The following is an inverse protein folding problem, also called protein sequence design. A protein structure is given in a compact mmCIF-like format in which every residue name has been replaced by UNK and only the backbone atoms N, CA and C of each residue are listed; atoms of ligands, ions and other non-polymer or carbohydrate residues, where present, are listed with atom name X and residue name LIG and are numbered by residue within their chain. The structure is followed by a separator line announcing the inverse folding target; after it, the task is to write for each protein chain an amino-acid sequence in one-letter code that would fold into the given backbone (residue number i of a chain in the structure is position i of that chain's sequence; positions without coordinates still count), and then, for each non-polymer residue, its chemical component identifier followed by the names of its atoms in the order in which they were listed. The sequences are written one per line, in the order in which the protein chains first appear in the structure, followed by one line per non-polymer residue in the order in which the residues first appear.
data_IF_103925422805
#
_entry.id   IF_103925422805
#
_cell.length_a   1.000
_cell.length_b   1.000
_cell.length_c   1.000
_cell.angle_alpha   90.00
_cell.angle_beta   90.00
_cell.angle_gamma   90.00
#
_symmetry.space_group_name_H-M   'P 1'
#
loop_
_entity.id
_entity.type
_entity.pdbx_description
1 polymer ?
#
# COMPACT_ATOMS: atom_id res chain seq x y z
N UNK A 1 -13.97 -19.09 -3.47
CA UNK A 1 -13.13 -19.67 -2.64
C UNK A 1 -13.41 -19.74 -1.27
N UNK A 2 -13.02 -21.36 -1.03
CA UNK A 2 -13.39 -20.92 0.13
C UNK A 2 -12.72 -20.40 1.93
N UNK A 3 -13.30 -19.96 2.78
CA UNK A 3 -12.88 -18.92 3.86
C UNK A 3 -12.28 -17.78 3.20
N UNK A 4 -13.15 -16.98 2.22
CA UNK A 4 -12.95 -15.71 1.58
C UNK A 4 -14.02 -14.76 2.45
N UNK A 5 -13.27 -13.93 3.60
CA UNK A 5 -14.15 -13.07 4.37
C UNK A 5 -14.59 -11.65 3.63
N UNK A 6 -14.15 -11.20 2.32
CA UNK A 6 -14.66 -10.07 1.89
C UNK A 6 -14.42 -10.60 0.12
N UNK A 7 -15.51 -10.12 -1.17
CA UNK A 7 -15.15 -10.09 -2.05
C UNK A 7 -15.49 -8.89 -2.64
N UNK A 8 -14.78 -7.75 -3.22
CA UNK A 8 -14.81 -6.38 -3.69
C UNK A 8 -14.58 -6.49 -5.33
N UNK A 9 -15.18 -6.00 -5.76
CA UNK A 9 -14.95 -5.29 -7.43
C UNK A 9 -14.21 -4.24 -7.07
N UNK A 10 -12.58 -4.34 -8.27
CA UNK A 10 -12.29 -3.13 -8.37
C UNK A 10 -11.91 -2.68 -9.55
N UNK A 11 -13.04 -1.50 -9.75
CA UNK A 11 -13.17 -1.05 -11.43
C UNK A 11 -11.97 0.27 -11.38
N UNK A 12 -11.36 0.17 -12.03
CA UNK A 12 -10.13 1.21 -12.18
C UNK A 12 -11.00 1.94 -13.52
N UNK A 13 -11.12 3.63 -13.42
CA UNK A 13 -11.42 4.09 -14.74
C UNK A 13 -10.33 5.77 -14.76
N UNK A 14 -9.98 5.93 -15.77
CA UNK A 14 -8.91 7.09 -15.93
C UNK A 14 -9.56 8.12 -17.00
N UNK A 15 -10.80 7.73 -17.73
CA UNK A 15 -11.19 8.55 -18.93
C UNK A 15 -12.30 9.75 -17.97
N UNK A 16 -13.23 9.53 -18.65
CA UNK A 16 -14.37 10.19 -18.24
C UNK A 16 -14.46 10.70 -16.15
N UNK A 17 -14.33 11.55 -15.87
CA UNK A 17 -14.09 11.44 -14.26
C UNK A 17 -13.05 11.66 -13.89
N UNK A 18 -11.97 11.64 -14.44
CA UNK A 18 -10.43 11.24 -14.21
C UNK A 18 -10.47 9.67 -13.31
N UNK A 19 -9.18 9.93 -12.91
CA UNK A 19 -8.58 8.56 -12.26
C UNK A 19 -9.16 8.16 -10.92
N UNK A 20 -9.75 7.33 -11.00
CA UNK A 20 -11.12 6.76 -9.93
C UNK A 20 -10.92 5.02 -9.25
N UNK A 21 -11.17 4.77 -8.48
CA UNK A 21 -11.60 3.67 -7.94
C UNK A 21 -13.06 3.23 -7.75
N UNK A 22 -13.52 2.69 -8.69
CA UNK A 22 -15.34 2.75 -8.34
C UNK A 22 -15.98 3.91 -8.61
N UNK A 23 -15.69 4.75 -9.99
CA UNK A 23 -16.25 6.00 -9.66
C UNK A 23 -15.86 7.25 -8.98
N UNK A 24 -14.85 6.79 -7.95
CA UNK A 24 -14.84 7.87 -6.73
C UNK A 24 -13.27 8.25 -7.18
N UNK A 25 -12.41 9.27 -6.81
CA UNK A 25 -11.32 9.41 -6.49
C UNK A 25 -11.02 10.12 -5.11
N UNK A 26 -9.98 9.73 -4.67
CA UNK A 26 -9.70 10.10 -3.59
C UNK A 26 -9.88 11.74 -3.06
N UNK A 27 -9.76 12.29 -2.14
CA UNK A 27 -10.41 11.46 -0.45
C UNK A 27 -11.93 10.80 -0.56
N UNK A 28 -12.69 10.59 -1.69
CA UNK A 28 -14.11 10.02 -1.78
C UNK A 28 -13.97 8.50 -2.05
N UNK A 29 -12.97 8.19 -2.33
CA UNK A 29 -12.42 6.67 -2.15
C UNK A 29 -12.99 6.10 -0.96
N UNK A 30 -13.90 4.73 -0.77
CA UNK A 30 -14.31 4.01 0.47
C UNK A 30 -13.00 3.09 0.90
N UNK A 31 -12.35 3.06 2.24
CA UNK A 31 -11.29 2.71 2.67
C UNK A 31 -12.05 0.88 2.51
N UNK A 32 -11.21 -0.17 2.70
CA UNK A 32 -11.22 -1.27 2.93
C UNK A 32 -11.22 -1.71 3.79
N UNK A 33 -12.35 -2.09 4.93
CA UNK A 33 -11.94 -2.18 6.13
C UNK A 33 -12.27 -3.95 6.62
N UNK A 34 -11.22 -4.52 7.21
CA UNK A 34 -10.78 -5.69 7.70
C UNK A 34 -10.91 -6.13 8.98
N UNK A 35 -10.36 -7.31 9.16
CA UNK A 35 -10.43 -7.47 10.47
C UNK A 35 -9.15 -8.62 10.63
N UNK A 36 -8.19 -8.69 11.61
CA UNK A 36 -6.63 -9.21 11.37
C UNK A 36 -6.92 -10.81 11.77
N UNK A 37 -6.67 -11.70 10.10
CA UNK A 37 -7.23 -12.92 9.78
C UNK A 37 -7.94 -13.25 8.67
N UNK A 38 -8.72 -12.27 8.15
CA UNK A 38 -9.62 -11.67 7.38
C UNK A 38 -8.47 -12.13 5.88
N UNK A 39 -9.44 -13.38 4.82
CA UNK A 39 -9.46 -13.32 3.31
C UNK A 39 -9.78 -12.26 2.94
N UNK A 40 -9.47 -11.52 2.22
CA UNK A 40 -10.18 -10.31 1.12
C UNK A 40 -9.78 -11.39 -0.33
N UNK A 41 -10.43 -11.02 -1.44
CA UNK A 41 -10.73 -10.93 -2.36
C UNK A 41 -11.09 -9.95 -3.35
N UNK A 42 -10.13 -9.17 -4.31
CA UNK A 42 -9.76 -8.34 -4.88
C UNK A 42 -10.39 -8.66 -6.30
N UNK A 43 -11.28 -8.29 -7.14
CA UNK A 43 -11.46 -8.41 -8.51
C UNK A 43 -11.01 -7.16 -9.40
N UNK A 44 -9.85 -6.89 -9.74
CA UNK A 44 -9.86 -6.11 -10.67
C UNK A 44 -10.26 -5.91 -12.03
N UNK A 45 -10.67 -4.39 -12.61
CA UNK A 45 -11.51 -4.76 -14.00
C UNK A 45 -11.02 -3.13 -13.96
N UNK A 46 -9.66 -3.29 -15.15
CA UNK A 46 -9.54 -2.24 -15.70
C UNK A 46 -10.18 -1.81 -16.95
N UNK A 47 -11.56 -0.78 -16.72
CA UNK A 47 -12.00 0.11 -17.97
C UNK A 47 -12.05 0.91 -18.10
N UNK A 48 -10.74 1.46 -17.70
CA UNK A 48 -9.76 2.61 -18.45
C UNK A 48 -8.82 2.57 -19.60
N UNK A 49 -8.09 3.06 -19.99
CA UNK A 49 -7.22 3.22 -21.40
C UNK A 49 -5.87 3.20 -21.16
N UNK A 50 -5.42 3.57 -19.90
CA UNK A 50 -3.91 2.83 -19.34
C UNK A 50 -3.71 1.83 -18.53
N UNK A 51 -2.45 1.47 -18.47
CA UNK A 51 -2.22 0.38 -17.66
C UNK A 51 -2.09 1.11 -16.22
N UNK A 52 -3.11 0.51 -15.07
CA UNK A 52 -2.39 0.80 -13.75
C UNK A 52 -2.10 -0.20 -13.17
N UNK A 53 -0.68 -0.14 -12.61
CA UNK A 53 -0.05 -0.43 -11.42
C UNK A 53 -0.82 -0.56 -10.32
N UNK A 54 -1.59 -1.39 -9.74
CA UNK A 54 -2.13 -1.64 -8.37
C UNK A 54 -1.00 -2.13 -7.25
N UNK A 55 -1.01 -1.00 -6.31
CA UNK A 55 0.26 -1.02 -5.11
C UNK A 55 -0.42 -1.31 -3.90
N UNK A 56 -0.27 -2.64 -3.38
CA UNK A 56 -0.79 -2.71 -2.00
C UNK A 56 0.80 -2.75 -0.87
N UNK A 57 0.38 -1.66 0.38
CA UNK A 57 1.47 -1.36 1.16
C UNK A 57 1.45 -2.80 2.25
N UNK A 58 2.59 -3.06 3.31
CA UNK A 58 2.35 -3.88 3.78
C UNK A 58 2.11 -5.62 3.93
N UNK A 59 1.42 -5.79 2.88
CA UNK A 59 0.84 -7.22 2.54
C UNK A 59 0.83 -7.56 1.45
N UNK A 60 1.61 -8.52 0.99
CA UNK A 60 1.28 -9.13 -0.52
C UNK A 60 0.27 -9.35 -1.04
N UNK A 61 -0.19 -9.43 -2.56
CA UNK A 61 -1.31 -9.80 -3.18
C UNK A 61 -1.07 -11.29 -3.88
N UNK A 62 -2.02 -12.23 -3.56
CA UNK A 62 -1.63 -13.32 -4.40
C UNK A 62 -2.42 -14.04 -5.61
N UNK A 63 -2.12 -13.67 -6.82
CA UNK A 63 -2.79 -13.49 -8.03
C UNK A 63 -3.06 -14.75 -8.16
N UNK A 64 -4.38 -15.26 -8.50
CA UNK A 64 -5.01 -16.71 -8.46
C UNK A 64 -5.94 -16.50 -10.00
N UNK A 65 -6.43 -15.79 -10.51
CA UNK A 65 -7.35 -15.47 -11.53
C UNK A 65 -6.96 -14.79 -12.68
N UNK A 66 -7.07 -14.84 -13.87
CA UNK A 66 -7.07 -13.56 -14.88
C UNK A 66 -8.03 -14.21 -16.23
N UNK A 67 -8.81 -12.86 -16.15
CA UNK A 67 -10.27 -12.74 -17.26
C UNK A 67 -11.00 -14.00 -17.14
N UNK A 68 -11.19 -14.33 -15.33
CA UNK A 68 -12.30 -15.65 -15.59
C UNK A 68 -11.39 -16.86 -15.36
N UNK A 69 -10.15 -17.05 -15.35
CA UNK A 69 -9.93 -18.50 -15.55
C UNK A 69 -8.71 -18.35 -14.22
N UNK A 70 -8.97 -19.60 -13.77
CA UNK A 70 -7.63 -19.61 -12.75
C UNK A 70 -6.43 -20.10 -13.41
N UNK A 71 -5.37 -19.48 -12.51
CA UNK A 71 -3.87 -19.67 -12.95
C UNK A 71 -3.26 -21.28 -12.94
N UNK A 72 -4.25 -21.72 -11.29
CA UNK A 72 -3.53 -22.95 -10.51
C UNK A 72 -2.29 -23.07 -10.26
N UNK A 73 -1.23 -23.23 -11.12
CA UNK A 73 -0.10 -23.67 -10.82
C UNK A 73 1.13 -22.10 -10.98
N UNK A 74 0.64 -21.39 -12.03
CA UNK A 74 1.03 -20.29 -12.35
C UNK A 74 0.62 -19.29 -11.34
N UNK A 75 -0.05 -19.39 -10.48
CA UNK A 75 -0.71 -18.40 -9.50
C UNK A 75 0.76 -17.47 -9.18
N UNK A 76 0.78 -16.66 -8.59
CA UNK A 76 1.86 -15.83 -7.99
C UNK A 76 2.02 -15.00 -7.32
N UNK A 77 2.94 -14.19 -6.24
CA UNK A 77 2.50 -12.80 -5.25
C UNK A 77 3.06 -12.11 -5.74
N UNK A 78 2.83 -10.69 -5.63
CA UNK A 78 3.22 -9.76 -5.74
C UNK A 78 2.89 -8.53 -5.07
N UNK A 79 3.20 -7.56 -4.40
CA UNK A 79 3.14 -6.42 -4.22
C UNK A 79 2.33 -5.44 -5.13
N UNK A 80 2.75 -5.30 -6.27
CA UNK A 80 2.34 -4.50 -7.38
C UNK A 80 1.52 -5.34 -8.27
N UNK A 81 0.57 -5.37 -9.01
CA UNK A 81 -0.68 -6.08 -10.51
C UNK A 81 -0.63 -4.81 -11.43
N UNK A 82 0.32 -4.71 -12.67
CA UNK A 82 -0.22 -4.20 -13.65
C UNK A 82 -1.56 -4.71 -13.96
N UNK A 83 -2.40 -3.55 -14.23
CA UNK A 83 -3.59 -4.28 -14.83
C UNK A 83 -4.21 -3.76 -16.30
N UNK A 84 -3.84 -3.75 -17.57
CA UNK A 84 -4.18 -3.56 -18.68
C UNK A 84 -5.68 -3.36 -18.80
N UNK A 85 -5.61 -1.98 -19.89
CA UNK A 85 -6.99 -2.06 -20.43
C UNK A 85 -7.77 -3.45 -20.71
N UNK A 86 -8.95 -3.73 -20.07
CA UNK A 86 -10.13 -4.64 -20.44
C UNK A 86 -9.89 -6.03 -19.86
N UNK A 87 -8.27 -6.40 -19.33
CA UNK A 87 -8.03 -6.64 -18.03
C UNK A 87 -8.88 -7.45 -17.02
N UNK A 88 -8.89 -8.51 -16.44
CA UNK A 88 -9.43 -8.66 -15.15
C UNK A 88 -8.44 -9.83 -13.86
N UNK A 89 -8.30 -9.17 -13.00
CA UNK A 89 -7.35 -10.05 -12.05
C UNK A 89 -8.01 -10.52 -10.91
N UNK A 90 -7.53 -11.91 -10.72
CA UNK A 90 -8.61 -11.91 -8.97
C UNK A 90 -6.99 -11.97 -8.06
N UNK A 91 -6.88 -11.72 -6.82
CA UNK A 91 -6.04 -11.01 -6.34
C UNK A 91 -6.85 -11.57 -4.47
N UNK A 92 -5.91 -12.34 -3.88
CA UNK A 92 -6.19 -13.17 -2.69
C UNK A 92 -5.16 -12.24 -1.51
N UNK A 93 -5.76 -11.52 -0.63
CA UNK A 93 -4.91 -10.12 0.90
C UNK A 93 -5.19 -11.53 2.12
N UNK A 94 -4.53 -11.81 2.24
CA UNK A 94 -4.37 -12.42 3.89
C UNK A 94 -4.32 -11.57 4.56
N UNK A 95 -5.04 -11.02 5.64
CA UNK A 95 -5.18 -9.93 6.40
C UNK A 95 -4.04 -10.02 7.96
N UNK A 96 -2.85 -10.12 7.75
CA UNK A 96 -1.80 -10.57 8.94
C UNK A 96 -1.30 -9.82 9.99
N UNK A 97 -1.24 -8.47 9.60
CA UNK A 97 -1.01 -7.17 10.17
C UNK A 97 -1.98 -6.29 10.24
N UNK A 98 -2.64 -5.57 11.78
CA UNK A 98 -3.21 -4.65 12.32
C UNK A 98 -2.79 -3.33 11.70
N UNK A 99 -2.71 -2.58 10.50
CA UNK A 99 -2.91 -1.14 10.56
C UNK A 99 -3.63 -0.22 9.34
N UNK A 100 -3.15 0.64 8.78
CA UNK A 100 -4.36 1.21 7.90
C UNK A 100 -2.95 1.16 6.71
N UNK A 101 -2.84 0.61 6.00
CA UNK A 101 -2.12 0.19 4.12
C UNK A 101 -2.77 0.88 3.30
N UNK A 102 -1.67 1.93 2.44
CA UNK A 102 -1.74 2.85 1.62
C UNK A 102 -2.48 1.32 0.36
N UNK A 103 -3.47 2.06 -0.55
CA UNK A 103 -3.47 0.90 -1.64
C UNK A 103 -3.90 2.16 -3.18
N UNK A 104 -2.74 2.27 -3.63
CA UNK A 104 -2.97 3.25 -4.64
C UNK A 104 -2.55 2.78 -6.21
N UNK A 105 -2.60 3.52 -7.33
CA UNK A 105 -1.79 3.04 -8.80
C UNK A 105 -0.67 3.52 -8.66
N UNK A 106 0.37 2.86 -9.13
CA UNK A 106 2.01 3.54 -8.56
C UNK A 106 2.53 4.25 -9.89
N UNK A 107 1.00 4.92 -11.11
CA UNK A 107 1.82 6.03 -11.98
C UNK A 107 1.39 6.94 -11.03
N UNK A 108 2.26 7.47 -10.55
CA UNK A 108 2.28 8.54 -9.78
C UNK A 108 1.36 9.76 -10.31
N UNK A 109 1.01 10.45 -11.16
CA UNK A 109 -0.02 11.24 -11.49
C UNK A 109 -1.23 10.91 -11.76
N UNK A 110 -1.26 9.56 -11.42
CA UNK A 110 -2.80 9.08 -11.39
C UNK A 110 -3.13 8.88 -9.32
N UNK A 111 -2.41 9.68 -8.19
CA UNK A 111 -2.21 9.08 -6.95
C UNK A 111 -1.83 10.24 -6.79
N UNK A 112 -1.14 10.80 -6.98
CA UNK A 112 -0.23 12.43 -6.42
C UNK A 112 -0.44 13.45 -7.25
N UNK A 113 -0.73 15.15 -7.01
CA UNK A 113 -0.80 15.93 -6.97
C UNK A 113 -0.30 17.25 -6.99
N UNK A 114 -0.31 18.27 -7.08
CA UNK A 114 0.44 19.29 -6.67
C UNK A 114 0.02 19.94 -5.28
N UNK A 115 -1.20 19.57 -4.92
CA UNK A 115 -1.85 20.02 -3.80
C UNK A 115 -1.86 18.11 -2.76
N UNK A 116 -1.19 17.44 -2.96
CA UNK A 116 -1.25 15.92 -2.03
C UNK A 116 -1.62 14.84 -3.12
N UNK A 117 -2.07 13.77 -2.35
CA UNK A 117 -2.44 12.63 -2.73
C UNK A 117 -4.12 12.68 -3.72
N UNK A 118 -4.29 12.01 -4.43
CA UNK A 118 -5.62 12.51 -5.39
C UNK A 118 -5.56 11.60 -5.74
N UNK A 119 -7.11 11.08 -6.44
CA UNK A 119 -7.05 10.06 -7.59
C UNK A 119 -7.43 8.69 -7.41
N UNK A 120 -6.61 7.75 -7.97
CA UNK A 120 -6.41 6.43 -7.73
C UNK A 120 -5.74 5.50 -6.54
N UNK A 121 -6.20 6.35 -5.08
CA UNK A 121 -6.18 6.02 -3.65
C UNK A 121 -7.01 5.69 -2.74
N UNK A 122 -6.58 4.39 -2.10
CA UNK A 122 -7.72 4.35 -1.03
C UNK A 122 -6.91 3.76 0.08
N UNK A 123 -7.13 2.84 1.31
CA UNK A 123 -6.36 2.01 2.58
C UNK A 123 -7.44 1.18 2.60
N UNK A 124 -6.73 0.22 3.09
CA UNK A 124 -6.98 -1.07 3.66
C UNK A 124 -6.49 -0.91 5.14
N UNK A 125 -7.78 -0.86 5.96
CA UNK A 125 -7.56 -0.58 7.14
C UNK A 125 -8.13 -2.60 7.85
N UNK A 126 -6.72 -2.70 8.11
CA UNK A 126 -6.63 -4.12 9.04
C UNK A 126 -6.87 -3.56 10.88
N UNK A 127 -8.57 -4.06 11.26
CA UNK A 127 -8.28 -3.34 12.62
C UNK A 127 -7.90 -5.28 13.66
N UNK A 128 -7.39 -4.79 14.71
CA UNK A 128 -7.50 -6.06 15.57
C UNK A 128 -8.46 -6.51 15.96
N UNK A 129 -8.84 -7.98 16.34
CA UNK A 129 -10.04 -8.46 16.50
C UNK A 129 -10.63 -7.92 18.04
N UNK A 130 -11.71 -7.72 17.57
CA UNK A 130 -12.84 -6.98 18.83
C UNK A 130 -12.30 -7.79 20.57
N UNK A 131 -12.13 -8.79 20.57
CA UNK A 131 -11.66 -9.36 22.00
C UNK A 131 -10.00 -8.67 22.51
N UNK A 132 -9.10 -8.58 21.74
CA UNK A 132 -8.47 -7.54 21.57
C UNK A 132 -8.64 -5.65 22.19
N UNK A 133 -9.64 -5.30 21.73
CA UNK A 133 -9.40 -3.85 21.96
C UNK A 133 -10.46 -4.25 23.10
N UNK A 134 -11.48 -4.82 23.81
CA UNK A 134 -11.94 -5.21 25.08
C UNK A 134 -10.63 -4.84 25.98
N UNK A 135 -9.71 -5.57 26.01
CA UNK A 135 -8.60 -5.97 26.55
C UNK A 135 -7.89 -4.77 27.00
N UNK A 136 -7.38 -3.87 26.47
CA UNK A 136 -6.89 -2.14 25.68
C UNK A 136 -7.70 -1.46 26.79
N UNK A 137 -9.16 -1.41 26.53
CA UNK A 137 -10.33 -0.46 27.39
C UNK A 137 -9.92 -0.75 28.65
N UNK A 138 -9.74 -1.80 29.30
CA UNK A 138 -10.10 -2.48 30.66
C UNK A 138 -8.61 -2.37 31.86
N UNK A 139 -7.50 -2.04 30.69
CA UNK A 139 -6.34 -1.81 31.44
C UNK A 139 -6.33 -1.12 32.43
N UNK A 140 -6.92 0.26 32.43
CA UNK A 140 -6.49 2.08 32.68
C UNK A 140 -6.93 2.16 34.52
N UNK A 141 -6.10 1.85 34.87
CA UNK A 141 -5.92 1.82 36.46
C UNK A 141 -5.50 3.38 36.20
N UNK A 142 -6.52 3.98 36.75
CA UNK A 142 -6.33 5.59 36.54
C UNK A 142 -5.36 5.99 37.54
N UNK A 143 -4.32 6.76 37.01
CA UNK A 143 -3.32 7.40 38.05
C UNK A 143 -4.04 8.48 38.39
N UNK A 144 -4.23 8.99 40.07
CA UNK A 144 -4.92 10.20 40.25
C UNK A 144 -3.39 11.58 40.19
N UNK A 145 -3.68 12.28 39.32
CA UNK A 145 -3.36 13.56 38.80
C UNK A 145 -3.00 13.97 37.57
N UNK A 146 -3.31 13.23 36.64
CA UNK A 146 -2.81 14.02 35.30
C UNK A 146 -3.78 14.56 34.47
N UNK A 147 -3.53 15.64 34.46
CA UNK A 147 -4.95 16.69 33.20
C UNK A 147 -4.50 16.07 32.06
N UNK A 148 -5.68 15.87 31.14
CA UNK A 148 -5.74 15.45 29.96
C UNK A 148 -6.13 16.59 29.25
N UNK A 149 -5.16 16.89 28.16
CA UNK A 149 -5.25 17.56 27.74
C UNK A 149 -6.46 17.43 26.00
N UNK A 150 -7.43 17.68 26.46
CA UNK A 150 -8.40 17.37 25.04
C UNK A 150 -7.55 17.67 23.53
N UNK A 151 -7.36 16.92 22.69
CA UNK A 151 -6.88 16.97 21.45
C UNK A 151 -7.95 17.17 20.82
N UNK A 152 -8.06 18.51 20.68
CA UNK A 152 -8.65 19.56 19.91
C UNK A 152 -8.51 19.07 18.27
N UNK A 153 -9.73 18.60 17.59
CA UNK A 153 -9.53 18.32 16.40
C UNK A 153 -9.42 19.58 15.42
N UNK A 154 -8.68 19.70 14.40
CA UNK A 154 -8.29 20.83 13.70
C UNK A 154 -9.53 20.51 12.87
N UNK A 155 -9.16 22.17 12.79
CA UNK A 155 -10.26 23.51 12.13
C UNK A 155 -10.71 22.93 10.27
N UNK A 156 -12.03 22.57 9.81
CA UNK A 156 -11.98 22.31 8.64
C UNK A 156 -11.92 22.89 7.47
N UNK A 157 -11.25 24.38 7.68
CA UNK A 157 -11.19 25.38 6.73
C UNK A 157 -9.01 25.56 6.66
N UNK A 158 -8.22 24.62 7.47
CA UNK A 158 -7.23 24.65 7.56
C UNK A 158 -6.85 23.52 6.23
N UNK A 159 -5.97 23.45 5.27
CA UNK A 159 -5.12 23.18 4.30
C UNK A 159 -4.11 23.03 4.66
N UNK A 160 -4.20 21.43 4.61
CA UNK A 160 -3.40 20.41 4.86
C UNK A 160 -1.55 20.97 3.97
N UNK A 161 -0.81 21.18 4.63
CA UNK A 161 0.55 21.46 3.30
C UNK A 161 0.53 19.94 3.49
N UNK A 162 2.36 20.15 2.14
CA UNK A 162 2.80 18.46 2.01
C UNK A 162 4.06 18.03 3.14
N UNK A 163 3.74 18.98 4.43
CA UNK A 163 4.73 18.36 5.70
C UNK A 163 3.76 18.05 6.72
N UNK A 164 2.56 17.89 6.42
CA UNK A 164 0.81 17.97 7.53
C UNK A 164 0.97 16.46 7.06
N UNK A 165 1.21 15.79 6.10
CA UNK A 165 0.73 14.14 5.66
C UNK A 165 1.19 13.40 6.46
N UNK A 166 0.33 12.53 6.99
CA UNK A 166 0.74 11.52 8.52
C UNK A 166 1.98 10.54 7.49
N UNK A 167 1.53 10.54 5.96
CA UNK A 167 1.81 9.46 4.82
C UNK A 167 3.27 9.58 5.21
N UNK A 168 3.70 10.46 4.29
CA UNK A 168 5.40 10.85 4.31
C UNK A 168 6.14 11.01 5.67
N UNK A 169 6.13 10.93 6.56
CA UNK A 169 6.84 10.76 8.01
C UNK A 169 7.91 9.65 8.06
N UNK A 170 7.53 8.10 7.64
CA UNK A 170 8.23 7.13 7.65
C UNK A 170 9.25 7.12 6.48
N UNK A 171 9.50 7.81 5.68
CA UNK A 171 10.72 7.85 4.89
C UNK A 171 11.50 9.06 5.79
N UNK A 172 11.64 9.74 6.62
CA UNK A 172 12.80 10.38 6.64
C UNK A 172 13.74 10.23 7.98
N UNK A 173 13.62 8.73 8.22
CA UNK A 173 14.39 7.90 9.17
C UNK A 173 15.13 6.97 8.63
N UNK A 174 15.22 6.79 7.33
CA UNK A 174 16.60 6.16 6.62
C UNK A 174 17.53 7.70 6.43
N UNK A 175 18.50 8.14 6.83
CA UNK A 175 19.73 8.87 6.23
C UNK A 175 20.79 7.95 6.05
N UNK A 176 20.99 7.60 5.04
CA UNK A 176 21.94 7.27 4.09
C UNK A 176 22.25 8.53 3.46
N UNK A 177 23.76 9.29 4.22
CA UNK A 177 24.56 10.13 2.84
C UNK A 177 25.20 9.44 1.88
N UNK A 178 24.84 10.20 1.10
CA UNK A 178 25.16 9.97 -0.79
C UNK A 178 27.18 10.46 -0.55
N UNK A 179 28.04 9.71 -0.70
CA UNK A 179 28.99 9.70 -1.24
C UNK A 179 29.34 10.61 -2.68
N UNK A 180 30.04 11.72 -2.95
CA UNK A 180 30.87 12.66 -3.66
C UNK A 180 30.85 11.92 -4.84
N UNK A 181 30.09 12.90 -6.16
CA UNK A 181 30.45 13.15 -7.26
C UNK A 181 32.11 12.94 -7.90
N UNK A 182 32.25 12.02 -8.87
CA UNK A 182 33.00 11.93 -9.60
C UNK A 182 32.84 12.55 -10.86
N UNK A 183 33.03 13.39 -11.82
CA UNK A 183 32.87 13.11 -13.04
C UNK A 183 33.70 12.03 -13.90
N UNK A 184 32.98 11.72 -14.73
CA UNK A 184 33.14 10.62 -15.98
C UNK A 184 32.68 11.88 -17.47
N UNK A 185 33.91 11.97 -18.14
CA UNK A 185 33.25 12.62 -19.25
C UNK A 185 33.14 11.54 -20.27
N UNK A 186 32.27 11.54 -21.85
CA UNK A 186 32.13 10.60 -22.72
C UNK A 186 30.77 10.06 -23.24
N UNK A 187 29.92 10.43 -24.32
CA UNK A 187 31.03 10.75 -25.84
C UNK A 187 29.42 9.77 -26.78
N UNK A 188 29.08 10.86 -27.38
CA UNK A 188 28.12 9.76 -28.41
C UNK A 188 27.04 9.29 -28.56
N UNK A 189 26.39 9.98 -29.31
CA UNK A 189 24.70 9.52 -30.66
C UNK A 189 23.94 7.98 -30.61
N UNK A 190 22.88 8.51 -29.92
CA UNK A 190 21.53 8.57 -31.54
C UNK A 190 21.01 6.62 -31.63
N UNK A 191 19.99 6.89 -31.60
CA UNK A 191 18.86 6.05 -32.54
C UNK A 191 18.86 4.28 -31.87
N UNK A 192 17.78 3.71 -31.92
CA UNK A 192 17.11 2.47 -32.56
C UNK A 192 16.39 1.48 -31.17
N UNK A 193 15.19 1.08 -31.43
CA UNK A 193 13.77 0.51 -30.93
C UNK A 193 14.86 -0.76 -30.02
N UNK A 194 13.89 -1.08 -28.83
CA UNK A 194 13.87 -2.24 -28.82
C UNK A 194 12.95 -3.00 -27.68
N UNK A 195 11.82 -3.66 -28.10
CA UNK A 195 11.23 -4.54 -26.92
C UNK A 195 12.03 -5.46 -26.36
N UNK A 196 11.72 -5.44 -24.82
CA UNK A 196 12.12 -6.67 -24.30
C UNK A 196 11.71 -6.47 -22.72
N UNK A 197 10.78 -7.33 -22.38
CA UNK A 197 11.41 -8.05 -20.45
C UNK A 197 10.83 -7.28 -19.77
N UNK A 198 9.28 -7.72 -19.32
CA UNK A 198 8.50 -7.58 -18.09
C UNK A 198 9.46 -8.14 -16.73
N UNK A 199 10.03 -7.33 -15.87
CA UNK A 199 10.71 -7.67 -14.54
C UNK A 199 10.14 -8.17 -13.54
N UNK A 200 9.97 -9.37 -13.62
CA UNK A 200 9.47 -10.53 -12.49
C UNK A 200 10.18 -10.24 -11.02
N UNK A 201 9.87 -9.40 -10.55
CA UNK A 201 10.65 -9.02 -9.43
C UNK A 201 10.38 -10.44 -8.18
N UNK A 202 10.85 -11.42 -7.57
CA UNK A 202 11.19 -12.78 -6.66
C UNK A 202 11.16 -11.28 -5.36
N UNK A 203 10.53 -11.96 -4.25
CA UNK A 203 10.38 -11.34 -3.01
C UNK A 203 12.16 -12.00 -2.13
N UNK A 204 12.86 -11.74 -1.45
CA UNK A 204 13.42 -11.84 -0.82
C UNK A 204 13.19 -11.44 0.86
N UNK A 205 13.04 -12.08 1.45
CA UNK A 205 12.65 -12.29 3.04
C UNK A 205 13.89 -11.86 3.68
N UNK A 206 13.91 -11.26 4.28
CA UNK A 206 14.70 -11.37 5.83
C UNK A 206 14.75 -9.52 6.67
N UNK A 207 13.76 -9.43 7.57
CA UNK A 207 14.30 -9.01 8.79
C UNK A 207 13.28 -9.41 10.00
N UNK A 208 13.50 -10.74 10.76
CA UNK A 208 12.83 -10.97 12.16
C UNK A 208 14.09 -10.49 13.15
N UNK A 209 13.41 -9.31 13.73
CA UNK A 209 14.35 -9.00 14.92
C UNK A 209 13.82 -9.63 16.35
N UNK A 210 14.52 -10.61 16.70
CA UNK A 210 14.14 -11.29 18.32
C UNK A 210 15.36 -10.62 18.69
N UNK A 211 14.88 -9.92 20.22
CA UNK A 211 15.51 -10.18 21.44
C UNK A 211 16.40 -9.51 21.61
N UNK A 212 16.59 -8.18 22.69
CA UNK A 212 17.61 -8.18 24.07
C UNK A 212 18.24 -9.57 24.85
N UNK A 213 19.42 -9.65 24.58
CA UNK A 213 20.19 -10.04 26.28
C UNK A 213 21.26 -9.21 26.32
N UNK A 214 21.91 -9.24 26.91
CA UNK A 214 23.16 -8.53 27.51
C UNK A 214 23.95 -9.80 27.84
N UNK A 215 25.53 -9.30 27.43
CA UNK A 215 26.44 -10.15 27.86
C UNK A 215 26.80 -10.01 26.65
N UNK A 216 28.62 -9.67 26.73
CA UNK A 216 29.72 -9.60 27.17
C UNK A 216 31.02 -9.99 27.18
N UNK A 217 31.82 -9.38 26.19
CA UNK A 217 32.91 -9.24 26.03
C UNK A 217 33.21 -10.77 25.12
N UNK A 218 34.43 -11.06 24.42
CA UNK A 218 35.55 -10.03 24.32
C UNK A 218 36.07 -10.38 23.35
N UNK A 219 37.35 -9.56 21.93
CA UNK A 219 37.84 -9.79 20.71
C UNK A 219 38.42 -10.80 20.72
N UNK A 220 38.54 -11.60 19.27
CA UNK A 220 39.75 -12.04 18.09
C UNK A 220 38.71 -12.97 17.37
#
# INVERSE_FOLDING_TARGET
MDGTSQDIIWVSNDALGGFTINGRGFPATAPIVATLGDKIVIRFMNEGVMMHPWHLHGMPMRIVARDGYPLGPAAFTCDTLGVNPSERWDAVIECDEPDAWAFHCHVLTHAEGIDGMFGMVTALVVQPPAAAIEGMSSGGRRRPGGRFHRLQLPDPRHRLTRSDDPWMRTEREGGLEPPHRQEQRGGHTAEGNGFSDAMVCTVTEKARTLKCRDAGFEEE
#
